data_IF_853762641378
#
_entry.id   IF_853762641378
#
_cell.length_a   1.000
_cell.length_b   1.000
_cell.length_c   1.000
_cell.angle_alpha   90.00
_cell.angle_beta   90.00
_cell.angle_gamma   90.00
#
_symmetry.space_group_name_H-M   'P 1'
#
loop_
_entity.id
_entity.type
_entity.pdbx_description
1 polymer ?
#
# COMPACT_ATOMS: atom_id res chain seq x y z
N UNK A 1 23.31 -47.58 36.22
CA UNK A 1 23.26 -47.30 37.78
C UNK A 1 21.99 -46.24 37.70
N UNK A 2 20.58 -46.47 37.90
CA UNK A 2 19.77 -46.27 38.83
C UNK A 2 19.36 -45.24 39.48
N UNK A 3 18.27 -44.52 39.31
CA UNK A 3 17.26 -45.14 39.82
C UNK A 3 16.04 -44.13 39.03
N UNK A 4 14.89 -44.95 39.20
CA UNK A 4 13.54 -44.61 39.09
C UNK A 4 12.96 -43.73 39.88
N UNK A 5 12.32 -43.37 40.76
CA UNK A 5 11.13 -43.20 41.38
C UNK A 5 10.03 -42.35 41.06
N UNK A 6 9.13 -43.02 41.05
CA UNK A 6 7.29 -43.07 40.83
C UNK A 6 7.03 -42.42 42.33
N UNK A 7 6.34 -40.86 42.13
CA UNK A 7 5.55 -41.32 43.19
C UNK A 7 4.32 -40.68 42.94
N UNK A 8 3.29 -42.06 42.95
CA UNK A 8 1.45 -42.03 42.80
C UNK A 8 1.65 -41.98 44.16
N UNK A 9 0.38 -41.18 44.84
CA UNK A 9 -0.47 -40.98 45.58
C UNK A 9 -1.24 -39.26 46.16
N UNK A 10 -2.46 -39.67 45.86
CA UNK A 10 -3.39 -40.10 46.47
C UNK A 10 -4.63 -39.23 46.24
N UNK A 11 -5.82 -40.02 46.10
CA UNK A 11 -7.12 -40.27 46.25
C UNK A 11 -7.91 -39.67 47.43
N UNK A 12 -8.68 -38.09 47.13
CA UNK A 12 -9.41 -38.37 48.68
C UNK A 12 -10.29 -37.20 48.11
N UNK A 13 -11.61 -38.24 47.83
CA UNK A 13 -13.11 -37.80 47.65
C UNK A 13 -13.65 -37.00 48.85
N UNK A 14 -14.05 -35.71 48.88
CA UNK A 14 -14.86 -34.96 49.70
C UNK A 14 -16.12 -34.62 48.92
N UNK A 15 -17.04 -35.63 48.98
CA UNK A 15 -18.44 -35.38 48.73
C UNK A 15 -19.02 -34.60 49.86
N UNK A 16 -19.32 -33.20 49.39
CA UNK A 16 -20.16 -32.42 50.47
C UNK A 16 -21.62 -31.80 49.48
N UNK A 17 -22.54 -32.18 49.79
CA UNK A 17 -23.61 -31.87 49.37
C UNK A 17 -23.85 -29.93 49.77
N UNK A 18 -24.06 -29.87 47.98
CA UNK A 18 -24.84 -28.33 47.76
C UNK A 18 -25.69 -28.49 46.98
N UNK A 19 -27.13 -28.63 47.63
CA UNK A 19 -28.57 -28.74 46.77
C UNK A 19 -28.61 -27.15 45.80
N UNK A 20 -28.84 -27.28 44.81
CA UNK A 20 -29.94 -26.38 44.17
C UNK A 20 -29.28 -25.06 43.55
N UNK A 21 -28.41 -24.78 42.79
CA UNK A 21 -28.98 -23.65 42.21
C UNK A 21 -28.53 -24.08 40.64
N UNK A 22 -29.38 -24.28 39.72
CA UNK A 22 -29.99 -24.45 38.48
C UNK A 22 -29.27 -23.26 37.64
N UNK A 23 -28.12 -22.81 37.55
CA UNK A 23 -27.87 -21.04 37.17
C UNK A 23 -27.42 -22.24 35.36
N UNK A 24 -28.28 -21.52 34.56
CA UNK A 24 -28.17 -21.20 33.53
C UNK A 24 -27.16 -20.69 32.97
N UNK A 25 -25.88 -21.69 33.00
CA UNK A 25 -25.02 -21.03 32.16
C UNK A 25 -25.27 -20.97 30.14
N UNK A 26 -25.71 -20.12 30.42
CA UNK A 26 -25.44 -19.35 28.88
C UNK A 26 -24.14 -19.96 28.32
N UNK A 27 -24.03 -20.47 27.68
CA UNK A 27 -23.09 -21.06 26.44
C UNK A 27 -22.70 -19.84 25.51
N UNK A 28 -22.36 -18.85 25.61
CA UNK A 28 -21.71 -17.62 25.14
C UNK A 28 -20.58 -18.25 24.13
N UNK A 29 -20.97 -18.93 22.73
CA UNK A 29 -20.06 -19.56 22.01
C UNK A 29 -19.47 -18.08 21.65
N UNK A 30 -18.50 -17.37 21.72
CA UNK A 30 -17.66 -16.49 21.06
C UNK A 30 -17.95 -17.33 19.85
N UNK A 31 -18.70 -16.43 18.58
CA UNK A 31 -18.69 -17.36 17.02
C UNK A 31 -17.55 -16.27 16.09
N UNK A 32 -16.16 -16.38 16.67
CA UNK A 32 -15.50 -15.52 15.93
C UNK A 32 -15.68 -15.90 14.51
N UNK A 33 -16.67 -14.85 14.14
CA UNK A 33 -16.72 -14.71 12.57
C UNK A 33 -16.03 -13.86 12.19
N UNK A 34 -14.54 -14.29 11.61
CA UNK A 34 -13.70 -13.57 11.21
C UNK A 34 -14.83 -13.33 9.88
N UNK A 35 -14.44 -11.61 9.29
CA UNK A 35 -15.04 -11.15 8.27
C UNK A 35 -14.25 -11.68 7.24
N UNK A 36 -15.33 -12.85 7.01
CA UNK A 36 -14.98 -13.05 5.22
C UNK A 36 -15.08 -12.13 3.71
N UNK A 37 -13.86 -11.24 3.96
CA UNK A 37 -14.11 -10.61 2.66
C UNK A 37 -13.82 -10.89 1.74
N UNK A 38 -14.57 -10.58 0.72
CA UNK A 38 -15.29 -11.45 -0.31
C UNK A 38 -13.95 -11.10 -1.45
N UNK A 39 -13.55 -12.20 -2.33
CA UNK A 39 -12.68 -11.35 -3.73
C UNK A 39 -13.05 -9.66 -4.22
N UNK A 40 -14.17 -9.63 -4.49
CA UNK A 40 -14.58 -8.15 -4.98
C UNK A 40 -14.35 -7.36 -4.24
N UNK A 41 -14.34 -7.08 -3.14
CA UNK A 41 -14.24 -6.02 -1.51
C UNK A 41 -12.57 -6.35 -1.55
N UNK A 42 -11.74 -6.94 -1.80
CA UNK A 42 -10.39 -6.65 -1.83
C UNK A 42 -9.91 -6.28 -2.80
N UNK A 43 -10.22 -6.74 -4.18
CA UNK A 43 -10.24 -5.93 -5.67
C UNK A 43 -10.57 -4.36 -5.58
N UNK A 44 -11.54 -4.06 -4.56
CA UNK A 44 -12.20 -3.01 -4.75
C UNK A 44 -11.25 -2.61 -3.69
N UNK A 45 -11.28 -2.70 -2.86
CA UNK A 45 -9.67 -1.89 -1.53
C UNK A 45 -8.51 -1.71 -2.32
N UNK A 46 -7.91 -2.79 -3.36
CA UNK A 46 -6.67 -2.90 -4.06
C UNK A 46 -6.83 -1.16 -5.31
N UNK A 47 -7.54 -1.12 -5.59
CA UNK A 47 -8.47 -0.02 -6.56
C UNK A 47 -8.12 1.57 -6.30
N UNK A 48 -8.42 1.17 -5.05
CA UNK A 48 -8.57 2.78 -4.23
C UNK A 48 -7.31 3.32 -3.33
N UNK A 49 -5.90 2.47 -3.60
CA UNK A 49 -4.57 2.94 -2.73
C UNK A 49 -3.79 2.84 -4.20
N UNK A 50 -2.71 3.74 -3.53
CA UNK A 50 -1.42 4.13 -4.68
C UNK A 50 -1.09 2.75 -4.38
N UNK A 51 -0.60 1.96 -5.81
CA UNK A 51 0.10 1.11 -6.07
C UNK A 51 1.88 1.50 -7.04
N UNK A 52 2.86 0.75 -5.88
CA UNK A 52 4.03 0.93 -6.77
C UNK A 52 4.89 -0.27 -7.10
N UNK A 53 5.22 -0.34 -8.26
CA UNK A 53 6.37 -1.28 -8.49
C UNK A 53 7.81 -1.00 -8.98
N UNK A 54 8.59 -1.35 -8.58
CA UNK A 54 9.77 -1.12 -9.06
C UNK A 54 10.58 -2.28 -10.26
N UNK A 55 10.52 -2.02 -11.62
CA UNK A 55 11.02 -2.32 -12.44
C UNK A 55 12.69 -2.20 -12.13
N UNK A 56 13.55 -1.32 -11.52
CA UNK A 56 14.76 -1.22 -11.62
C UNK A 56 14.84 0.08 -10.38
N UNK A 57 15.65 -0.79 -9.50
CA UNK A 57 15.55 0.09 -8.13
C UNK A 57 16.94 1.43 -8.35
N UNK A 58 17.70 1.45 -9.01
CA UNK A 58 18.89 2.50 -9.01
C UNK A 58 19.72 2.40 -7.84
N UNK A 59 20.22 3.42 -8.07
CA UNK A 59 21.89 3.33 -7.00
C UNK A 59 21.66 4.75 -6.52
N UNK A 60 22.33 4.48 -5.62
CA UNK A 60 22.75 6.20 -4.70
C UNK A 60 21.69 6.37 -3.66
N UNK A 61 21.47 7.46 -3.06
CA UNK A 61 20.29 8.22 -2.47
C UNK A 61 19.09 8.06 -2.73
N UNK A 62 18.29 7.58 -2.09
CA UNK A 62 16.72 7.88 -2.19
C UNK A 62 16.43 9.25 -2.07
N UNK A 63 15.39 9.48 -3.17
CA UNK A 63 14.58 10.75 -3.44
C UNK A 63 13.78 11.17 -2.05
N UNK A 64 13.67 12.13 -1.39
CA UNK A 64 12.78 12.89 -0.36
C UNK A 64 12.74 13.67 -0.80
N UNK A 65 11.05 13.91 0.33
CA UNK A 65 10.38 15.29 0.23
C UNK A 65 11.32 16.71 0.72
N UNK A 66 10.84 17.41 0.04
CA UNK A 66 11.89 18.80 0.02
C UNK A 66 12.79 18.12 -1.55
N UNK A 67 13.30 17.40 -2.02
CA UNK A 67 14.40 17.03 -3.14
C UNK A 67 13.62 17.62 -4.08
N UNK A 68 14.59 18.25 -5.12
CA UNK A 68 14.17 18.69 -6.42
C UNK A 68 14.56 17.66 -7.27
N UNK A 69 13.68 16.85 -8.20
CA UNK A 69 13.82 15.81 -9.18
C UNK A 69 13.69 15.59 -10.90
N UNK A 70 14.45 14.90 -11.51
CA UNK A 70 14.18 15.31 -12.67
C UNK A 70 13.58 13.35 -13.55
N UNK A 71 12.48 13.62 -14.29
CA UNK A 71 11.75 12.08 -14.47
C UNK A 71 11.82 12.51 -15.98
N UNK A 72 11.85 11.32 -16.29
CA UNK A 72 11.22 10.91 -17.37
C UNK A 72 10.17 9.95 -17.19
N UNK A 73 9.02 10.13 -18.42
CA UNK A 73 7.23 9.33 -18.00
C UNK A 73 6.55 9.40 -19.35
N UNK A 74 5.66 7.92 -18.77
CA UNK A 74 4.60 8.14 -19.85
C UNK A 74 3.59 7.74 -19.21
N UNK A 75 2.24 8.37 -18.99
CA UNK A 75 1.29 8.18 -18.34
C UNK A 75 0.48 7.75 -19.43
N UNK A 76 -0.35 6.30 -19.02
CA UNK A 76 -1.35 6.01 -19.43
C UNK A 76 -2.80 6.19 -18.78
N UNK A 77 -3.53 5.56 -19.27
CA UNK A 77 -5.06 5.37 -18.70
C UNK A 77 -5.38 3.89 -18.40
N UNK A 78 -5.86 3.40 -17.81
CA UNK A 78 -5.96 1.77 -17.38
C UNK A 78 -6.03 0.87 -18.84
N UNK A 79 -7.27 1.15 -19.46
CA UNK A 79 -6.76 0.41 -20.95
C UNK A 79 -5.78 0.60 -22.05
N UNK A 80 -4.67 0.88 -21.55
CA UNK A 80 -2.85 1.54 -21.86
C UNK A 80 -3.31 2.87 -23.22
N UNK A 81 -4.21 3.60 -22.74
CA UNK A 81 -4.27 4.73 -23.73
C UNK A 81 -3.60 6.04 -23.40
N UNK A 82 -2.22 5.81 -23.84
CA UNK A 82 -1.15 7.48 -23.31
C UNK A 82 -2.48 8.76 -23.56
N UNK A 83 -1.74 9.35 -22.68
CA UNK A 83 -2.57 10.62 -22.78
C UNK A 83 -1.30 11.57 -22.42
N UNK A 84 0.09 11.42 -21.97
CA UNK A 84 0.72 12.43 -21.60
C UNK A 84 2.40 11.91 -21.72
N UNK A 85 3.63 11.93 -22.68
CA UNK A 85 4.79 11.83 -21.90
C UNK A 85 5.75 12.47 -21.97
N UNK A 86 7.01 12.59 -21.55
CA UNK A 86 7.91 13.61 -21.87
C UNK A 86 9.11 12.97 -22.42
N UNK A 87 9.16 11.91 -23.15
CA UNK A 87 9.35 11.29 -24.60
C UNK A 87 9.48 12.09 -25.23
N UNK A 88 8.14 11.70 -25.72
CA UNK A 88 7.03 12.63 -26.58
C UNK A 88 8.06 14.29 -26.92
N UNK A 89 8.31 14.87 -25.99
CA UNK A 89 8.96 16.00 -25.94
C UNK A 89 10.24 16.18 -26.04
N UNK A 90 11.28 14.85 -25.87
CA UNK A 90 12.41 14.65 -25.43
C UNK A 90 12.92 15.62 -24.61
N UNK A 91 12.03 15.74 -23.21
CA UNK A 91 12.50 16.98 -22.23
C UNK A 91 12.13 16.21 -20.68
N UNK A 92 12.87 15.70 -20.04
CA UNK A 92 13.19 15.87 -18.90
C UNK A 92 12.09 16.41 -17.85
N UNK A 93 11.13 15.87 -17.32
CA UNK A 93 10.16 16.81 -16.48
C UNK A 93 10.78 17.16 -15.02
N UNK A 94 11.02 18.28 -14.16
CA UNK A 94 11.37 18.56 -12.64
C UNK A 94 10.62 19.08 -12.21
N UNK A 95 10.49 18.67 -10.61
CA UNK A 95 9.07 18.77 -10.00
C UNK A 95 10.00 18.86 -8.26
N UNK A 96 9.70 19.78 -7.79
CA UNK A 96 10.05 18.84 -5.74
C UNK A 96 8.97 18.28 -5.44
N UNK A 97 9.64 17.17 -5.02
CA UNK A 97 8.81 16.22 -4.06
C UNK A 97 8.44 16.81 -3.07
N UNK A 98 6.84 16.52 -2.67
CA UNK A 98 6.18 17.24 -1.43
C UNK A 98 5.65 18.65 -1.46
N UNK A 99 6.01 19.25 -2.48
CA UNK A 99 5.68 20.73 -2.57
C UNK A 99 4.05 20.92 -3.16
N UNK A 100 3.61 19.62 -3.77
CA UNK A 100 2.29 19.77 -4.42
C UNK A 100 2.05 20.53 -5.92
N UNK A 101 3.34 20.57 -6.47
CA UNK A 101 3.65 21.13 -7.65
C UNK A 101 2.94 20.07 -8.87
N UNK A 102 3.29 18.55 -7.92
CA UNK A 102 2.55 17.38 -8.97
C UNK A 102 1.16 17.12 -8.47
N UNK A 103 0.24 16.19 -8.83
CA UNK A 103 -0.67 15.10 -8.22
C UNK A 103 -0.37 14.36 -7.36
N UNK A 104 -1.21 14.00 -6.27
CA UNK A 104 -0.65 13.74 -4.66
C UNK A 104 0.08 12.30 -5.02
N UNK A 105 -0.74 11.03 -5.73
CA UNK A 105 -0.28 10.09 -6.31
C UNK A 105 1.68 10.27 -6.83
N UNK A 106 1.81 11.18 -7.07
CA UNK A 106 3.54 11.33 -7.59
C UNK A 106 4.36 11.89 -6.05
N UNK A 107 3.97 12.98 -5.57
CA UNK A 107 4.05 13.26 -4.52
C UNK A 107 4.36 12.16 -2.93
N UNK A 108 3.88 11.33 -3.32
CA UNK A 108 4.00 9.83 -2.77
C UNK A 108 4.54 8.87 -3.23
N UNK A 109 3.83 8.77 -4.50
CA UNK A 109 4.79 7.51 -5.34
C UNK A 109 6.46 7.50 -5.68
N UNK A 110 7.11 8.95 -5.82
CA UNK A 110 8.23 8.74 -6.26
C UNK A 110 9.26 9.05 -5.03
N UNK A 111 9.12 9.49 -3.55
CA UNK A 111 9.57 8.92 -2.76
C UNK A 111 10.26 7.82 -2.73
N UNK A 112 11.69 7.53 -2.50
CA UNK A 112 11.87 6.53 -1.93
C UNK A 112 12.93 5.50 -3.46
N UNK A 113 12.70 6.56 -4.64
CA UNK A 113 13.20 6.08 -5.23
C UNK A 113 14.81 6.43 -5.88
N UNK A 114 15.67 5.93 -6.54
CA UNK A 114 17.23 6.17 -6.41
C UNK A 114 17.25 6.71 -8.01
N UNK A 115 18.33 7.00 -8.45
CA UNK A 115 18.98 7.94 -9.46
C UNK A 115 19.05 6.41 -10.35
N UNK A 116 18.99 6.55 -11.76
CA UNK A 116 18.69 5.35 -12.55
C UNK A 116 17.53 3.96 -12.15
N UNK A 117 16.24 4.65 -11.45
CA UNK A 117 15.55 3.51 -11.01
C UNK A 117 14.14 4.11 -11.64
N UNK A 118 13.39 2.73 -12.02
CA UNK A 118 12.33 2.88 -12.70
C UNK A 118 11.19 2.03 -11.91
N UNK A 119 9.58 3.07 -11.97
CA UNK A 119 8.98 3.13 -10.99
C UNK A 119 7.86 2.75 -12.26
N UNK A 120 6.91 1.79 -11.69
CA UNK A 120 5.31 1.78 -12.37
C UNK A 120 4.94 2.56 -10.83
N UNK A 121 3.82 3.33 -11.52
CA UNK A 121 2.47 3.96 -10.13
C UNK A 121 1.08 3.85 -11.07
N UNK A 122 0.10 3.02 -10.34
CA UNK A 122 -0.86 3.26 -10.61
C UNK A 122 -1.80 3.65 -9.25
N UNK A 123 -2.10 4.89 -9.87
CA UNK A 123 -2.54 6.32 -8.80
C UNK A 123 -4.31 6.14 -9.26
N UNK A 124 -5.04 5.79 -7.79
CA UNK A 124 -6.70 5.75 -7.96
C UNK A 124 -6.92 7.69 -8.04
N UNK A 125 -8.35 7.84 -8.60
CA UNK A 125 -8.75 8.92 -8.68
C UNK A 125 -8.51 10.14 -7.44
N UNK A 126 -8.97 9.49 -6.90
CA UNK A 126 -8.77 10.65 -5.29
C UNK A 126 -7.29 10.98 -5.36
N UNK A 127 -6.16 10.30 -5.52
CA UNK A 127 -4.71 11.27 -5.64
C UNK A 127 -4.16 11.83 -7.12
N UNK A 128 -4.84 11.71 -7.70
CA UNK A 128 -5.12 12.32 -9.29
C UNK A 128 -6.09 13.25 -9.67
N UNK A 129 -6.94 13.06 -10.83
CA UNK A 129 -7.86 14.21 -10.91
C UNK A 129 -9.29 13.92 -10.51
N UNK A 130 -9.25 13.20 -10.20
CA UNK A 130 -10.64 12.74 -9.29
C UNK A 130 -11.88 12.64 -10.09
N UNK A 131 -13.12 13.00 -9.58
CA UNK A 131 -14.25 13.42 -10.33
C UNK A 131 -14.71 14.10 -11.79
N UNK A 132 -13.26 15.39 -11.86
CA UNK A 132 -13.03 16.27 -12.53
C UNK A 132 -12.51 16.00 -14.10
N UNK A 133 -11.77 14.33 -13.63
CA UNK A 133 -10.61 14.55 -14.19
C UNK A 133 -9.96 15.26 -15.17
N UNK A 134 -9.30 15.37 -16.27
CA UNK A 134 -8.47 16.38 -16.89
C UNK A 134 -8.50 16.32 -18.40
N UNK A 135 -9.48 16.92 -19.01
CA UNK A 135 -10.42 16.88 -20.18
C UNK A 135 -9.73 17.59 -21.60
N UNK A 136 -9.76 16.98 -22.28
CA UNK A 136 -10.08 16.00 -23.34
C UNK A 136 -9.66 14.78 -22.96
N UNK A 137 -7.93 14.45 -22.26
CA UNK A 137 -7.59 13.43 -22.40
C UNK A 137 -7.33 12.58 -21.08
N UNK A 138 -7.88 13.00 -20.11
CA UNK A 138 -8.15 12.15 -18.84
C UNK A 138 -10.02 12.43 -18.57
N UNK A 139 -10.56 11.20 -18.52
CA UNK A 139 -11.86 11.23 -17.81
C UNK A 139 -12.29 11.28 -16.50
N UNK A 140 -13.20 11.79 -15.78
CA UNK A 140 -13.61 11.57 -14.90
C UNK A 140 -13.90 9.98 -14.28
N UNK A 141 -13.35 10.16 -12.72
CA UNK A 141 -12.92 8.87 -12.05
C UNK A 141 -11.70 7.74 -12.77
N UNK A 142 -10.78 8.50 -13.10
CA UNK A 142 -9.76 7.44 -14.40
C UNK A 142 -8.88 7.38 -12.73
N UNK A 143 -8.45 6.11 -13.26
CA UNK A 143 -7.01 5.81 -12.65
C UNK A 143 -5.86 5.57 -13.87
N UNK A 144 -4.88 6.29 -13.23
CA UNK A 144 -3.72 6.45 -14.14
C UNK A 144 -2.32 5.69 -13.59
N UNK A 145 -2.23 5.15 -14.76
CA UNK A 145 -1.15 4.28 -15.01
C UNK A 145 0.24 5.21 -15.39
N UNK A 146 1.33 5.26 -14.78
CA UNK A 146 2.42 6.04 -15.01
C UNK A 146 3.92 5.08 -14.84
N UNK A 147 4.65 5.17 -16.06
CA UNK A 147 6.09 4.57 -15.82
C UNK A 147 7.06 5.78 -15.99
N UNK A 148 7.92 5.85 -14.53
CA UNK A 148 8.49 6.68 -14.42
C UNK A 148 10.19 6.01 -14.37
N UNK A 149 10.80 7.13 -14.58
CA UNK A 149 12.38 6.77 -14.90
C UNK A 149 13.40 7.83 -14.31
N UNK A 150 14.14 7.67 -12.57
CA UNK A 150 14.42 9.02 -11.81
C UNK A 150 15.81 9.13 -12.76
N UNK A 151 16.29 10.51 -13.45
CA UNK A 151 17.54 10.63 -14.09
C UNK A 151 18.31 11.62 -13.29
N UNK A 152 17.72 12.32 -12.26
CA UNK A 152 18.47 13.09 -11.20
C UNK A 152 17.65 13.52 -10.14
N UNK A 153 18.27 13.50 -8.76
CA UNK A 153 17.91 13.81 -7.18
C UNK A 153 19.03 14.97 -6.97
N UNK A 154 18.50 16.05 -6.79
CA UNK A 154 18.66 17.27 -5.92
C UNK A 154 18.24 17.78 -4.79
N UNK A 155 19.35 17.50 -3.82
CA UNK A 155 19.10 16.99 -2.53
C UNK A 155 19.49 18.59 -1.89
N UNK A 156 18.48 19.71 -1.36
CA UNK A 156 18.50 20.46 -0.80
C UNK A 156 18.59 20.23 0.57
N UNK A 157 20.21 20.16 0.87
CA UNK A 157 20.61 19.73 2.21
C UNK A 157 20.15 21.61 3.21
N UNK A 158 19.87 21.44 3.70
CA UNK A 158 19.51 22.56 4.84
C UNK A 158 20.94 22.85 5.73
#
# INVERSE_FOLDING_TARGET
>A
MSEFKSILVGVLAVAALFSGIFLLQRNQTFDFTVPQESPQSLMKQSSQKLQTEDSVIGEGAEAKNGDTVRVHYTGTLEDGTKFDSSLDRAEPFGFTLGAGEVIAGWDEGVVGMRKGGSRRLTIPPHLAYGERGAPPSIPPNATLVFDIEMLEIVSHNE
#
